data_IF_902602046053
#
_entry.id   IF_902602046053
#
_cell.length_a   1.000
_cell.length_b   1.000
_cell.length_c   1.000
_cell.angle_alpha   90.00
_cell.angle_beta   90.00
_cell.angle_gamma   90.00
#
_symmetry.space_group_name_H-M   'P 1'
#
loop_
_entity.id
_entity.type
_entity.pdbx_description
1 polymer ?
#
# COMPACT_ATOMS: atom_id res chain seq x y z
N UNK A 1 -54.85 -35.20 65.01
CA UNK A 1 -54.67 -34.12 63.86
C UNK A 1 -53.07 -34.15 63.24
N UNK A 2 -52.75 -34.95 62.23
CA UNK A 2 -51.22 -34.70 61.65
C UNK A 2 -51.63 -33.85 60.26
N UNK A 3 -50.89 -32.77 60.63
CA UNK A 3 -50.54 -31.87 59.23
C UNK A 3 -49.86 -32.51 57.80
N UNK A 4 -49.77 -33.10 57.01
CA UNK A 4 -48.88 -33.62 56.06
C UNK A 4 -48.37 -32.22 55.23
N UNK A 5 -47.22 -32.03 55.54
CA UNK A 5 -46.09 -30.93 54.76
C UNK A 5 -45.62 -31.32 53.48
N UNK A 6 -46.33 -30.86 52.32
CA UNK A 6 -46.31 -31.47 51.04
C UNK A 6 -44.70 -30.30 50.36
N UNK A 7 -43.63 -31.30 50.32
CA UNK A 7 -42.57 -30.62 50.02
C UNK A 7 -42.58 -30.85 48.01
N UNK A 8 -42.60 -29.20 47.99
CA UNK A 8 -42.51 -28.94 46.30
C UNK A 8 -41.05 -28.98 45.68
N UNK A 9 -40.42 -30.27 45.26
CA UNK A 9 -39.39 -30.07 44.61
C UNK A 9 -39.27 -29.26 43.29
N UNK A 10 -38.36 -28.09 43.39
CA UNK A 10 -38.27 -27.03 41.79
C UNK A 10 -37.13 -27.96 40.99
N UNK A 11 -37.29 -28.11 39.91
CA UNK A 11 -36.56 -29.17 38.96
C UNK A 11 -36.22 -27.75 38.09
N UNK A 12 -34.60 -27.46 38.44
CA UNK A 12 -33.82 -26.69 37.51
C UNK A 12 -33.47 -26.97 36.64
N UNK A 13 -34.05 -26.98 35.30
CA UNK A 13 -33.66 -27.09 33.87
C UNK A 13 -32.34 -26.70 33.49
N UNK A 14 -31.29 -27.20 33.42
CA UNK A 14 -29.88 -26.60 33.01
C UNK A 14 -30.37 -26.54 31.54
N UNK A 15 -30.02 -25.63 30.76
CA UNK A 15 -30.21 -25.87 29.46
C UNK A 15 -28.92 -26.18 29.33
N UNK A 16 -28.41 -26.22 27.98
CA UNK A 16 -27.03 -27.25 27.47
C UNK A 16 -26.50 -25.26 27.04
N UNK A 17 -25.62 -24.77 26.97
CA UNK A 17 -24.39 -23.40 26.79
C UNK A 17 -23.78 -24.28 25.41
N UNK A 18 -24.14 -23.77 24.27
CA UNK A 18 -23.72 -24.28 23.13
C UNK A 18 -22.20 -23.58 22.94
N UNK A 19 -20.69 -24.01 22.74
CA UNK A 19 -20.17 -22.84 22.79
C UNK A 19 -20.29 -22.59 21.34
N UNK A 20 -19.97 -21.36 21.18
CA UNK A 20 -20.19 -20.07 20.01
C UNK A 20 -18.69 -20.41 19.29
N UNK A 21 -18.67 -21.39 18.66
CA UNK A 21 -17.83 -21.38 17.36
C UNK A 21 -16.91 -19.98 17.23
N UNK A 22 -15.79 -19.17 17.96
CA UNK A 22 -15.28 -18.02 16.97
C UNK A 22 -15.10 -18.93 15.43
N UNK A 23 -15.39 -17.95 14.70
CA UNK A 23 -15.71 -17.99 13.14
C UNK A 23 -14.40 -17.85 12.94
N UNK A 24 -13.55 -18.97 12.26
CA UNK A 24 -12.04 -19.04 12.00
C UNK A 24 -11.99 -17.65 10.38
N UNK A 25 -12.76 -16.84 10.32
CA UNK A 25 -13.00 -15.74 9.14
C UNK A 25 -11.77 -14.75 9.45
N UNK A 26 -10.93 -15.04 10.50
CA UNK A 26 -9.80 -13.54 10.35
C UNK A 26 -8.88 -14.19 10.09
N UNK A 27 -8.36 -15.36 9.77
CA UNK A 27 -7.23 -16.02 9.03
C UNK A 27 -6.39 -14.78 7.85
N UNK A 28 -7.39 -14.83 7.09
CA UNK A 28 -6.87 -14.49 5.62
C UNK A 28 -5.95 -13.27 5.75
N UNK A 29 -6.68 -12.43 6.50
CA UNK A 29 -6.18 -10.96 6.08
C UNK A 29 -4.39 -10.96 7.24
N UNK A 30 -4.66 -11.15 8.23
CA UNK A 30 -3.29 -11.44 9.25
C UNK A 30 -2.00 -12.25 8.26
N UNK A 31 -2.67 -13.44 7.52
CA UNK A 31 -1.48 -13.99 6.93
C UNK A 31 -1.30 -13.55 5.33
N UNK A 32 -1.58 -12.40 5.31
CA UNK A 32 -1.53 -11.97 3.47
C UNK A 32 -0.65 -10.65 4.09
N UNK A 33 -0.48 -10.43 5.51
CA UNK A 33 0.57 -9.65 5.62
C UNK A 33 1.82 -9.89 6.78
N UNK A 34 1.68 -11.59 6.65
CA UNK A 34 2.73 -12.39 6.81
C UNK A 34 4.41 -11.24 6.76
N UNK A 35 5.26 -11.39 7.28
CA UNK A 35 6.74 -10.98 7.14
C UNK A 35 7.15 -11.83 5.73
N UNK A 36 7.63 -12.58 5.77
CA UNK A 36 8.24 -13.59 5.19
C UNK A 36 7.62 -13.87 3.60
N UNK A 37 6.01 -14.02 4.02
CA UNK A 37 5.09 -13.79 2.74
C UNK A 37 5.50 -12.57 1.93
N UNK A 38 4.94 -11.38 2.51
CA UNK A 38 5.15 -10.15 1.83
C UNK A 38 6.64 -9.92 1.42
N UNK A 39 7.85 -10.25 1.76
CA UNK A 39 8.39 -10.13 1.10
C UNK A 39 8.93 -11.27 -0.30
N UNK A 40 8.36 -12.36 0.14
CA UNK A 40 8.36 -13.56 -1.05
C UNK A 40 7.59 -13.10 -2.15
N UNK A 41 6.42 -12.08 -2.23
CA UNK A 41 5.59 -11.91 -3.31
C UNK A 41 6.11 -10.49 -3.63
N UNK A 42 7.30 -9.68 -3.10
CA UNK A 42 7.76 -8.26 -3.83
C UNK A 42 9.09 -9.15 -4.39
N UNK A 43 9.67 -9.81 -3.88
CA UNK A 43 10.80 -10.60 -4.53
C UNK A 43 10.07 -11.28 -5.95
N UNK A 44 9.04 -12.07 -5.92
CA UNK A 44 9.01 -12.69 -7.01
C UNK A 44 8.26 -11.80 -8.24
N UNK A 45 7.99 -10.83 -7.44
CA UNK A 45 7.64 -9.60 -8.93
C UNK A 45 8.46 -9.15 -9.82
N UNK A 46 10.15 -9.58 -8.88
CA UNK A 46 11.06 -8.85 -9.73
C UNK A 46 11.76 -9.83 -11.31
N UNK A 47 11.69 -8.78 -12.45
CA UNK A 47 11.27 -9.33 -13.70
C UNK A 47 9.99 -9.23 -14.68
N UNK A 48 9.19 -9.29 -13.83
CA UNK A 48 7.68 -9.04 -14.09
C UNK A 48 7.69 -7.79 -14.88
N UNK A 49 6.64 -8.04 -15.88
CA UNK A 49 6.02 -6.84 -16.70
C UNK A 49 5.02 -6.34 -16.10
N UNK A 50 4.85 -4.68 -15.63
CA UNK A 50 4.25 -4.03 -15.53
C UNK A 50 2.97 -3.43 -16.38
N UNK A 51 1.58 -4.16 -15.89
CA UNK A 51 0.48 -3.65 -17.57
C UNK A 51 0.77 -2.02 -17.51
N UNK A 52 -0.62 -1.88 -18.35
CA UNK A 52 -0.65 -0.58 -19.02
C UNK A 52 -1.69 -0.14 -18.14
N UNK A 53 -1.69 0.77 -17.49
CA UNK A 53 -2.56 1.54 -16.27
C UNK A 53 -3.28 2.74 -17.03
N UNK A 54 -4.87 3.07 -16.20
CA UNK A 54 -4.29 4.67 -16.30
C UNK A 54 -5.05 5.35 -14.46
N UNK A 55 -4.28 6.21 -14.87
CA UNK A 55 -4.53 7.14 -13.66
C UNK A 55 -4.96 8.82 -13.90
N UNK A 56 -5.35 9.21 -12.79
CA UNK A 56 -5.84 10.51 -12.29
C UNK A 56 -4.44 11.47 -11.86
N UNK A 57 -4.08 12.37 -11.82
CA UNK A 57 -3.15 13.50 -11.81
C UNK A 57 -3.55 14.31 -10.49
N UNK A 58 -2.75 15.19 -9.96
CA UNK A 58 -3.14 15.99 -9.08
C UNK A 58 -4.21 17.21 -9.34
N UNK A 59 -4.21 17.38 -10.52
CA UNK A 59 -4.96 18.25 -11.11
C UNK A 59 -6.76 17.98 -12.00
N UNK A 60 -6.74 16.28 -11.61
CA UNK A 60 -7.66 15.47 -12.13
C UNK A 60 -7.49 15.03 -13.70
N UNK A 61 -6.69 15.35 -14.58
CA UNK A 61 -6.08 15.17 -15.61
C UNK A 61 -5.58 13.53 -15.87
N UNK A 62 -5.76 12.73 -16.95
CA UNK A 62 -5.59 11.66 -17.33
C UNK A 62 -4.04 11.75 -17.39
N UNK A 63 -3.74 10.23 -16.77
CA UNK A 63 -2.40 9.95 -17.04
C UNK A 63 -2.23 8.52 -17.76
N UNK A 64 -1.41 7.76 -18.90
CA UNK A 64 -1.18 7.00 -19.27
C UNK A 64 0.04 6.10 -18.52
N UNK A 65 0.09 5.16 -17.94
CA UNK A 65 1.79 4.31 -17.68
C UNK A 65 2.36 4.57 -18.49
N UNK A 66 1.55 4.18 -19.95
CA UNK A 66 2.74 4.03 -21.52
C UNK A 66 3.39 5.06 -21.61
N UNK A 67 2.65 6.83 -21.03
CA UNK A 67 3.45 7.69 -21.20
C UNK A 67 4.28 7.99 -20.35
N UNK A 68 4.31 7.58 -19.33
CA UNK A 68 5.86 7.61 -18.99
C UNK A 68 6.80 6.44 -18.65
N UNK A 69 7.00 5.65 -19.61
CA UNK A 69 7.71 4.75 -20.16
C UNK A 69 8.87 5.01 -20.73
N UNK A 70 9.82 4.37 -21.41
CA UNK A 70 11.44 4.67 -21.56
C UNK A 70 12.46 5.56 -21.05
N UNK A 71 11.78 5.31 -19.37
CA UNK A 71 13.35 6.17 -18.55
C UNK A 71 12.52 4.48 -17.63
N UNK A 72 13.14 4.96 -16.61
CA UNK A 72 12.68 4.29 -15.16
C UNK A 72 11.81 4.95 -14.29
N UNK A 73 10.71 3.97 -13.58
CA UNK A 73 9.89 4.92 -12.89
C UNK A 73 10.09 3.99 -10.90
N UNK A 74 10.01 4.76 -10.48
CA UNK A 74 10.15 4.47 -8.76
C UNK A 74 8.61 4.96 -8.34
N UNK A 75 8.19 3.99 -8.08
CA UNK A 75 6.81 3.82 -6.96
C UNK A 75 6.89 3.89 -6.03
N UNK A 76 6.28 4.50 -5.76
CA UNK A 76 5.79 4.19 -3.94
C UNK A 76 3.92 4.69 -3.28
N UNK A 77 3.44 3.85 -2.84
CA UNK A 77 2.03 3.44 -2.88
C UNK A 77 1.97 3.83 -1.29
N UNK A 78 1.41 4.98 -1.12
CA UNK A 78 1.18 5.50 0.17
C UNK A 78 -1.13 5.29 0.48
N UNK A 79 -1.08 5.95 1.74
CA UNK A 79 -2.55 6.75 1.81
C UNK A 79 -2.41 7.89 2.32
N UNK A 80 -3.24 8.95 1.78
CA UNK A 80 -2.84 10.08 2.75
C UNK A 80 -3.38 10.47 3.87
N UNK A 81 -4.29 9.18 4.54
CA UNK A 81 -5.08 9.09 5.84
C UNK A 81 -3.63 8.88 7.01
N UNK A 82 -2.37 8.29 6.30
CA UNK A 82 -1.21 8.09 7.34
C UNK A 82 -0.46 9.21 7.61
N UNK A 83 -0.18 9.11 8.62
CA UNK A 83 -0.11 10.55 9.78
C UNK A 83 1.70 10.11 10.16
N UNK A 84 2.05 8.91 10.36
CA UNK A 84 3.32 8.35 10.42
C UNK A 84 4.56 8.02 9.31
N UNK A 85 4.34 7.03 9.01
CA UNK A 85 5.35 5.87 8.17
C UNK A 85 5.67 6.70 6.95
N UNK A 86 4.31 6.80 6.23
CA UNK A 86 3.93 7.59 4.73
C UNK A 86 4.75 8.24 4.53
N UNK A 87 4.53 9.92 5.73
CA UNK A 87 5.04 10.78 5.22
C UNK A 87 6.75 10.71 5.35
N UNK A 88 7.47 9.79 6.33
CA UNK A 88 8.75 9.60 6.33
C UNK A 88 9.05 9.39 5.42
N UNK A 89 8.79 8.08 4.78
CA UNK A 89 8.80 7.67 3.34
C UNK A 89 9.29 8.09 2.24
N UNK A 90 8.26 8.58 2.30
CA UNK A 90 8.44 10.48 0.62
C UNK A 90 9.68 11.03 1.16
N UNK A 91 9.59 11.84 2.63
CA UNK A 91 10.88 12.79 2.72
C UNK A 91 12.03 12.14 2.22
N UNK A 92 12.39 10.91 3.03
CA UNK A 92 13.65 9.88 2.77
C UNK A 92 13.63 9.97 1.21
N UNK A 93 12.45 9.63 0.26
CA UNK A 93 12.76 9.11 -0.79
C UNK A 93 13.04 10.49 -1.97
N UNK A 94 12.93 11.42 -0.94
CA UNK A 94 12.87 12.84 -2.06
C UNK A 94 14.00 13.18 -1.72
N UNK A 95 15.04 13.13 -0.50
CA UNK A 95 16.54 13.02 -0.27
C UNK A 95 17.16 12.26 -1.12
N UNK A 96 16.86 11.00 -1.58
CA UNK A 96 17.21 10.29 -2.29
C UNK A 96 17.24 10.52 -4.21
N UNK A 97 15.96 11.43 -4.02
CA UNK A 97 15.81 11.63 -5.84
C UNK A 97 16.41 12.91 -5.77
N UNK A 98 16.15 13.45 -5.01
CA UNK A 98 17.26 15.04 -5.15
C UNK A 98 18.69 14.49 -5.41
N UNK A 99 19.37 13.82 -4.81
CA UNK A 99 20.83 12.92 -4.91
C UNK A 99 21.19 12.76 -6.32
N UNK A 100 20.64 11.97 -6.34
CA UNK A 100 19.98 11.20 -7.83
C UNK A 100 20.32 12.14 -8.97
N UNK A 101 19.07 13.20 -8.85
CA UNK A 101 18.76 14.11 -9.88
C UNK A 101 20.73 15.19 -9.94
N UNK A 102 21.01 15.32 -8.86
CA UNK A 102 22.56 16.24 -9.24
C UNK A 102 23.51 15.17 -9.74
N UNK A 103 23.35 13.92 -9.64
CA UNK A 103 24.15 13.18 -10.60
C UNK A 103 23.90 12.69 -11.59
N UNK A 104 22.89 12.40 -11.71
CA UNK A 104 22.29 12.01 -13.27
C UNK A 104 21.60 12.85 -14.10
N UNK A 105 21.03 14.31 -13.39
CA UNK A 105 20.27 14.91 -14.24
C UNK A 105 18.82 14.75 -13.95
N UNK A 106 17.28 15.92 -13.73
CA UNK A 106 16.23 15.76 -13.51
C UNK A 106 15.21 14.66 -14.32
N UNK A 107 15.58 14.50 -15.55
CA UNK A 107 14.62 14.03 -16.28
C UNK A 107 15.34 12.44 -16.87
N UNK A 108 16.19 11.80 -15.73
CA UNK A 108 16.70 10.74 -16.30
C UNK A 108 15.55 9.44 -15.63
N UNK A 109 14.65 9.69 -14.77
CA UNK A 109 13.66 8.89 -13.81
C UNK A 109 12.46 9.62 -13.84
N UNK A 110 11.13 8.44 -13.60
CA UNK A 110 10.01 9.73 -12.71
C UNK A 110 9.54 8.81 -11.62
N UNK A 111 9.32 9.77 -10.62
CA UNK A 111 9.01 9.26 -9.13
C UNK A 111 7.38 9.32 -9.51
N UNK A 112 6.79 8.16 -9.20
CA UNK A 112 5.27 8.04 -8.91
C UNK A 112 4.57 7.50 -7.51
N UNK A 113 4.32 8.07 -6.84
CA UNK A 113 3.29 8.07 -5.80
C UNK A 113 1.65 7.86 -6.29
N UNK A 114 1.09 6.79 -5.36
CA UNK A 114 0.15 5.90 -5.76
C UNK A 114 -0.70 6.38 -4.67
N UNK A 115 -2.04 6.75 -4.73
CA UNK A 115 -2.93 6.19 -3.54
C UNK A 115 -3.41 5.47 -3.39
N UNK A 116 -3.58 4.40 -2.42
CA UNK A 116 -4.37 2.95 -2.01
C UNK A 116 -5.70 3.38 -1.40
N UNK A 117 -5.80 4.14 -1.15
CA UNK A 117 -7.14 4.17 -1.14
C UNK A 117 -8.02 4.89 -1.80
N UNK A 118 -8.45 3.94 -2.83
CA UNK A 118 -9.78 4.53 -3.79
C UNK A 118 -10.61 5.46 -3.57
N UNK A 119 -11.12 5.64 -2.36
CA UNK A 119 -12.11 6.61 -1.91
C UNK A 119 -11.60 7.59 -1.16
N UNK A 120 -10.58 7.97 -0.47
CA UNK A 120 -10.01 9.02 0.01
C UNK A 120 -8.58 9.73 -0.54
N UNK A 121 -8.22 8.93 -1.11
CA UNK A 121 -6.87 9.42 -2.17
C UNK A 121 -7.14 10.20 -3.78
N UNK A 122 -8.00 11.29 -3.58
CA UNK A 122 -8.77 11.48 -4.55
C UNK A 122 -7.50 12.58 -5.12
N UNK A 123 -7.45 12.92 -6.26
CA UNK A 123 -6.62 13.91 -7.11
C UNK A 123 -6.21 15.13 -6.33
N UNK A 124 -7.28 15.77 -5.81
CA UNK A 124 -7.24 16.94 -4.45
C UNK A 124 -6.04 16.38 -3.21
N UNK A 125 -6.64 15.13 -3.04
CA UNK A 125 -5.74 14.67 -1.80
C UNK A 125 -4.82 15.00 -1.65
N UNK A 126 -4.47 14.12 -2.56
CA UNK A 126 -2.63 13.50 -3.55
C UNK A 126 -1.73 14.93 -3.86
N UNK A 127 -2.62 15.89 -4.75
CA UNK A 127 -2.24 17.23 -4.50
C UNK A 127 -1.88 18.22 -2.70
N UNK A 128 -2.77 18.20 -1.75
CA UNK A 128 -2.49 18.46 -1.03
C UNK A 128 -1.32 17.30 -0.02
N UNK A 129 -1.39 16.59 -0.13
CA UNK A 129 -0.25 15.24 0.33
C UNK A 129 1.09 16.09 -0.09
N UNK A 130 1.21 16.33 -1.50
CA UNK A 130 2.23 16.54 -1.76
C UNK A 130 3.21 17.92 -1.40
N UNK A 131 1.67 19.13 -1.40
CA UNK A 131 2.28 20.35 -0.68
C UNK A 131 3.04 19.94 0.84
N UNK A 132 1.93 19.27 1.17
CA UNK A 132 2.53 19.20 2.84
C UNK A 132 4.08 18.41 2.99
N UNK A 133 4.10 17.47 2.15
CA UNK A 133 5.11 17.11 2.08
C UNK A 133 6.35 18.01 1.48
N UNK A 134 6.00 19.37 0.97
CA UNK A 134 6.86 19.87 0.49
C UNK A 134 7.84 19.35 -0.97
N UNK A 135 7.10 18.47 -2.00
CA UNK A 135 7.51 18.03 -2.82
C UNK A 135 7.46 19.00 -4.36
N UNK A 136 8.00 19.77 -4.52
CA UNK A 136 7.73 20.21 -6.10
C UNK A 136 8.50 20.13 -7.55
N UNK A 137 9.16 18.93 -6.98
CA UNK A 137 10.09 17.94 -8.27
C UNK A 137 8.68 17.79 -9.36
N UNK A 138 9.49 18.26 -10.57
CA UNK A 138 9.19 18.24 -12.31
C UNK A 138 8.81 16.67 -12.43
N UNK A 139 9.64 15.87 -11.73
CA UNK A 139 9.78 14.13 -12.66
C UNK A 139 8.83 13.52 -11.59
N UNK A 140 8.23 14.26 -10.74
CA UNK A 140 7.64 13.31 -9.71
C UNK A 140 5.92 13.95 -9.59
N UNK A 141 5.10 12.49 -9.75
CA UNK A 141 3.70 12.53 -10.00
C UNK A 141 2.96 11.52 -8.69
N UNK A 142 1.94 12.58 -8.68
CA UNK A 142 0.84 12.37 -7.45
C UNK A 142 -0.01 11.55 -8.08
N UNK A 143 -0.21 10.16 -7.70
CA UNK A 143 -1.87 9.80 -8.76
C UNK A 143 -2.65 9.37 -7.94
N UNK A 144 -4.23 9.04 -8.29
CA UNK A 144 -4.77 8.52 -7.47
C UNK A 144 -5.40 7.53 -8.69
N UNK A 145 -6.41 5.86 -8.71
CA UNK A 145 -6.87 5.30 -9.46
C UNK A 145 -8.45 4.86 -8.61
N UNK A 146 -9.02 4.25 -9.69
CA UNK A 146 -10.00 3.05 -9.15
C UNK A 146 -9.18 1.63 -8.33
N UNK A 147 -10.25 1.23 -7.44
CA UNK A 147 -9.55 0.23 -6.59
C UNK A 147 -8.91 -1.32 -7.27
N UNK A 148 -9.82 -1.49 -8.50
CA UNK A 148 -9.23 -2.41 -9.80
C UNK A 148 -7.96 -1.95 -9.72
N UNK A 149 -7.88 -0.38 -10.65
CA UNK A 149 -6.18 -0.82 -10.89
C UNK A 149 -5.14 -0.35 -9.99
N UNK A 150 -5.46 0.09 -8.67
CA UNK A 150 -5.07 -0.02 -7.36
C UNK A 150 -4.44 -1.25 -7.26
N UNK A 151 -5.53 -2.41 -7.33
CA UNK A 151 -4.93 -3.79 -6.87
C UNK A 151 -4.18 -4.72 -8.01
N UNK A 152 -4.57 -4.15 -9.41
CA UNK A 152 -3.91 -4.69 -10.22
C UNK A 152 -2.45 -4.15 -10.25
N UNK A 153 -1.99 -2.90 -10.52
CA UNK A 153 -0.67 -2.62 -10.06
C UNK A 153 -0.03 -2.71 -9.28
N UNK A 154 -0.65 -3.18 -7.60
CA UNK A 154 -0.51 -3.76 -6.85
C UNK A 154 0.65 -5.42 -7.12
N UNK A 155 -0.66 -6.07 -7.01
CA UNK A 155 -0.06 -7.69 -7.82
C UNK A 155 1.05 -7.37 -9.11
N UNK A 156 0.82 -6.57 -9.99
CA UNK A 156 2.52 -6.46 -10.91
C UNK A 156 3.56 -5.79 -10.31
N UNK A 157 3.70 -5.03 -9.17
CA UNK A 157 5.06 -4.40 -8.06
C UNK A 157 5.13 -5.40 -7.51
N UNK A 158 4.27 -6.33 -6.95
CA UNK A 158 4.34 -7.27 -5.94
C UNK A 158 4.02 -6.44 -4.24
N UNK A 159 3.52 -5.59 -4.57
CA UNK A 159 3.09 -4.59 -3.08
C UNK A 159 1.77 -5.19 -2.81
N UNK A 160 2.23 -5.70 -1.57
CA UNK A 160 0.82 -6.26 -0.59
C UNK A 160 0.25 -5.37 0.57
N UNK A 161 -1.00 -5.04 0.74
CA UNK A 161 -1.41 -4.16 1.30
C UNK A 161 -2.98 -4.85 2.08
N UNK A 162 -4.01 -4.30 3.28
CA UNK A 162 -4.29 -4.60 3.89
C UNK A 162 -5.25 -3.90 4.36
N UNK A 163 -6.85 -3.46 4.47
CA UNK A 163 -7.31 -2.41 5.36
C UNK A 163 -7.12 -2.95 6.59
N UNK A 164 -7.36 -2.37 7.53
CA UNK A 164 -7.38 -2.05 8.85
C UNK A 164 -8.33 -0.92 9.61
N UNK A 165 -8.21 -0.88 10.89
CA UNK A 165 -9.43 -0.18 11.68
C UNK A 165 -8.42 1.42 11.61
N UNK A 166 -7.13 1.54 11.44
CA UNK A 166 -6.84 2.87 11.35
C UNK A 166 -6.10 3.16 9.68
N UNK A 167 -6.57 2.74 8.95
CA UNK A 167 -6.32 2.68 7.28
C UNK A 167 -6.04 1.54 6.80
N UNK A 168 -4.77 1.01 6.50
CA UNK A 168 -3.79 0.60 5.51
C UNK A 168 -2.88 0.13 6.38
N UNK A 169 -2.38 -1.97 5.96
CA UNK A 169 -1.59 -1.74 6.84
C UNK A 169 -0.78 -2.06 5.44
N UNK A 170 1.03 -2.47 5.47
CA UNK A 170 1.51 -2.36 4.07
C UNK A 170 3.22 -2.39 4.56
N UNK A 171 4.28 -3.06 3.75
CA UNK A 171 5.04 -2.42 3.94
C UNK A 171 6.12 -1.36 3.46
N UNK A 172 7.04 -0.94 4.16
CA UNK A 172 7.63 0.07 3.38
C UNK A 172 8.43 -0.60 2.29
N UNK A 173 7.87 -0.34 0.85
CA UNK A 173 8.50 -0.66 -0.32
C UNK A 173 8.45 -0.07 -1.17
N UNK A 174 9.54 0.56 -1.89
CA UNK A 174 9.56 1.19 -3.19
C UNK A 174 9.98 -0.02 -4.42
N UNK A 175 9.39 0.33 -5.46
CA UNK A 175 9.59 -0.49 -6.68
C UNK A 175 10.07 0.22 -7.91
N UNK A 176 11.42 0.18 -7.95
CA UNK A 176 12.10 0.48 -9.26
C UNK A 176 11.29 -0.26 -10.46
N UNK A 177 11.17 0.08 -11.17
CA UNK A 177 10.65 -0.45 -12.82
C UNK A 177 11.78 0.08 -13.57
N UNK A 178 12.25 -0.90 -14.07
CA UNK A 178 13.35 -0.34 -15.72
C UNK A 178 12.08 0.21 -16.92
N UNK A 179 13.20 0.62 -18.28
CA UNK A 179 12.83 1.56 -19.56
C UNK A 179 11.75 0.89 -19.98
N UNK A 180 11.89 -0.56 -19.91
CA UNK A 180 10.97 -1.67 -20.43
C UNK A 180 9.90 -2.07 -19.78
N UNK A 181 9.35 -1.49 -18.73
CA UNK A 181 8.48 -1.58 -17.71
C UNK A 181 8.62 -2.87 -17.32
N UNK A 182 9.52 -3.31 -16.26
CA UNK A 182 10.14 -4.48 -16.03
C UNK A 182 10.32 -4.14 -14.47
N UNK A 183 9.95 -4.58 -13.36
CA UNK A 183 10.40 -4.64 -11.81
C UNK A 183 11.34 -4.91 -11.97
N UNK A 184 12.45 -3.87 -11.48
CA UNK A 184 13.74 -4.47 -11.85
C UNK A 184 14.70 -4.52 -10.18
N UNK A 185 13.92 -3.55 -9.43
CA UNK A 185 14.49 -3.90 -8.07
C UNK A 185 13.21 -3.34 -6.82
N UNK A 186 13.29 -3.91 -5.80
CA UNK A 186 12.78 -3.78 -4.64
C UNK A 186 13.48 -3.19 -3.23
N UNK A 187 13.06 -1.97 -2.80
CA UNK A 187 13.81 -1.38 -1.56
C UNK A 187 12.89 -1.16 -0.58
N UNK A 188 13.25 -1.69 0.52
CA UNK A 188 12.52 -1.64 1.64
C UNK A 188 13.31 -1.12 2.94
N UNK A 189 12.31 -0.37 3.63
CA UNK A 189 12.64 0.74 5.18
C UNK A 189 12.44 1.60 4.82
N UNK A 190 12.70 2.61 5.49
CA UNK A 190 12.61 4.10 4.87
C UNK A 190 14.30 4.53 4.67
N UNK A 191 15.33 4.11 4.65
CA UNK A 191 16.56 4.58 3.90
C UNK A 191 16.24 4.45 2.70
N UNK A 192 16.61 5.97 1.69
CA UNK A 192 16.72 5.02 0.43
C UNK A 192 18.11 5.08 -0.38
N UNK A 193 18.83 4.39 -0.28
CA UNK A 193 20.08 4.67 -1.08
C UNK A 193 20.15 4.94 -2.42
N UNK A 194 21.72 5.77 -2.15
CA UNK A 194 21.85 6.19 -3.95
C UNK A 194 21.42 5.16 -4.55
N UNK A 195 22.35 4.32 -4.25
CA UNK A 195 22.87 2.79 -5.72
C UNK A 195 21.49 2.31 -5.57
N UNK A 196 20.19 2.06 -5.11
CA UNK A 196 19.00 1.84 -5.96
C UNK A 196 18.49 2.89 -6.80
N UNK A 197 19.20 3.98 -7.71
CA UNK A 197 19.24 4.85 -8.42
C UNK A 197 19.90 4.06 -9.89
N UNK A 198 20.87 3.82 -9.13
CA UNK A 198 22.60 4.25 -10.48
C UNK A 198 23.41 2.65 -10.69
N UNK A 199 22.69 1.81 -10.00
CA UNK A 199 22.77 0.00 -10.95
C UNK A 199 21.97 -0.04 -11.57
#
# INVERSE_FOLDING_TARGET
RFASIALLALAVASTPVTPIRADDNHTGAADALDPARVLAVSQQAIGGLVGSYSFRDSKGGTVMLDDLRGRPLVFSLIYTGCTDVCPMITQQLEKGVQEAQRLMGPDRFTVVTLGIDSRNDTPMRMAAYARVQGIALRNWKFLSADEETIAALARDLGFTYAASAGGYRHPSQTTIVDRDGRVYRQVYGTAFPLTAFIE
#
